data_IF_751751540157
#
_entry.id   IF_751751540157
#
_cell.length_a   1.000
_cell.length_b   1.000
_cell.length_c   1.000
_cell.angle_alpha   90.00
_cell.angle_beta   90.00
_cell.angle_gamma   90.00
#
_symmetry.space_group_name_H-M   'P 1'
#
loop_
_entity.id
_entity.type
_entity.pdbx_description
1 polymer ?
#
# COMPACT_ATOMS: atom_id res chain seq x y z
N UNK A 1 -5.78 11.26 -22.24
CA UNK A 1 -6.32 11.96 -21.58
C UNK A 1 -5.17 11.64 -19.82
N UNK A 2 -4.49 12.21 -19.41
CA UNK A 2 -3.78 12.24 -18.31
C UNK A 2 -4.35 12.50 -16.93
N UNK A 3 -5.19 11.25 -16.33
CA UNK A 3 -6.20 11.32 -14.87
C UNK A 3 -4.99 11.44 -14.13
N UNK A 4 -4.57 12.69 -13.88
CA UNK A 4 -3.54 13.03 -11.94
C UNK A 4 -4.17 11.93 -11.01
N UNK A 5 -2.97 11.38 -10.78
CA UNK A 5 -3.25 9.88 -10.00
C UNK A 5 -3.77 10.77 -8.60
N UNK A 6 -5.68 10.14 -8.13
CA UNK A 6 -6.28 10.98 -7.10
C UNK A 6 -5.63 10.08 -5.82
N UNK A 7 -5.70 11.11 -4.72
CA UNK A 7 -5.31 10.72 -3.49
C UNK A 7 -6.79 10.12 -3.08
N UNK A 8 -6.47 9.18 -2.89
CA UNK A 8 -8.21 8.55 -2.16
C UNK A 8 -8.38 8.11 -0.53
N UNK A 9 -9.01 8.57 0.11
CA UNK A 9 -9.63 8.72 1.47
C UNK A 9 -10.83 8.15 1.50
N UNK A 10 -10.56 6.67 2.35
CA UNK A 10 -11.24 6.18 2.77
C UNK A 10 -12.07 6.02 4.49
N UNK A 11 -12.49 7.27 5.04
CA UNK A 11 -13.22 6.82 6.72
C UNK A 11 -13.65 5.74 7.05
N UNK A 12 -12.68 5.46 8.15
CA UNK A 12 -13.52 4.41 8.88
C UNK A 12 -14.53 5.07 10.45
N UNK A 13 -14.06 5.79 11.07
CA UNK A 13 -14.43 6.38 12.22
C UNK A 13 -14.09 7.95 11.90
N UNK A 14 -14.36 8.76 13.01
CA UNK A 14 -13.61 10.24 13.87
C UNK A 14 -12.33 9.98 13.87
N UNK A 15 -11.69 9.05 13.67
CA UNK A 15 -10.18 8.91 14.16
C UNK A 15 -9.33 8.26 13.08
N UNK A 16 -9.99 7.14 12.86
CA UNK A 16 -9.21 6.21 11.88
C UNK A 16 -9.63 6.41 10.15
N UNK A 17 -8.76 6.38 9.35
CA UNK A 17 -8.90 6.63 8.06
C UNK A 17 -7.57 5.90 7.55
N UNK A 18 -8.28 5.27 5.74
CA UNK A 18 -6.87 5.01 5.15
C UNK A 18 -6.93 5.69 3.59
N UNK A 19 -5.56 5.94 3.64
CA UNK A 19 -5.13 6.80 2.58
C UNK A 19 -4.41 6.12 1.32
N UNK A 20 -5.26 5.98 0.14
CA UNK A 20 -3.93 5.68 -0.93
C UNK A 20 -3.61 6.50 -1.46
N UNK A 21 -2.01 6.63 -1.33
CA UNK A 21 -1.45 8.45 -1.91
C UNK A 21 -0.72 7.66 -3.25
N UNK A 22 -0.93 8.00 -4.53
CA UNK A 22 0.23 7.80 -5.36
C UNK A 22 0.76 9.12 -5.51
N UNK A 23 2.35 8.80 -5.59
CA UNK A 23 3.23 9.54 -5.53
C UNK A 23 4.03 9.30 -6.43
N UNK A 24 4.95 10.38 -6.84
CA UNK A 24 5.81 10.56 -8.62
C UNK A 24 5.82 9.13 -8.65
N UNK A 25 6.46 7.81 -8.17
CA UNK A 25 7.34 6.49 -8.33
C UNK A 25 6.58 5.52 -7.67
N UNK A 26 5.47 5.47 -7.16
CA UNK A 26 5.22 4.43 -6.41
C UNK A 26 3.74 4.80 -5.48
N UNK A 27 2.91 3.80 -5.27
CA UNK A 27 1.53 3.98 -4.72
C UNK A 27 1.96 3.35 -3.45
N UNK A 28 1.71 4.60 -2.02
CA UNK A 28 1.67 3.64 -0.82
C UNK A 28 -0.06 3.94 -0.20
N UNK A 29 -0.04 2.87 0.69
CA UNK A 29 -1.37 3.03 1.62
C UNK A 29 -1.19 3.26 2.99
N UNK A 30 -1.67 4.23 3.70
CA UNK A 30 -1.55 4.63 4.82
C UNK A 30 -2.53 4.73 5.69
N UNK A 31 -2.66 3.86 6.41
CA UNK A 31 -3.41 4.12 7.83
C UNK A 31 -3.49 4.84 9.01
N UNK A 32 -4.30 6.41 9.15
CA UNK A 32 -4.03 7.11 10.21
C UNK A 32 -5.06 6.83 11.36
N UNK A 33 -4.59 7.55 12.32
CA UNK A 33 -5.09 7.59 13.65
C UNK A 33 -4.83 9.01 13.82
N UNK A 34 -6.17 9.98 13.58
CA UNK A 34 -5.90 11.39 13.97
C UNK A 34 -4.95 11.50 12.90
N UNK A 35 -4.08 12.73 13.11
CA UNK A 35 -3.06 13.11 11.94
C UNK A 35 -1.88 12.08 11.85
N UNK A 36 -2.15 11.25 12.70
CA UNK A 36 -0.62 10.42 12.85
C UNK A 36 -0.85 8.82 11.59
N UNK A 37 0.66 8.64 11.10
CA UNK A 37 0.53 7.64 10.86
C UNK A 37 0.46 6.19 11.87
N UNK A 38 -0.21 5.20 11.62
CA UNK A 38 -0.11 4.57 12.64
C UNK A 38 0.22 2.37 12.09
N UNK A 39 -0.07 2.65 10.61
CA UNK A 39 0.49 1.88 9.82
C UNK A 39 0.80 1.97 8.39
N UNK A 40 1.35 1.56 7.60
CA UNK A 40 1.64 1.99 5.75
C UNK A 40 2.18 0.41 5.38
N UNK A 41 1.91 0.96 4.29
CA UNK A 41 2.28 -0.32 3.26
C UNK A 41 2.44 -0.29 1.89
N UNK A 42 3.79 -0.38 0.91
CA UNK A 42 3.49 -0.48 -0.56
C UNK A 42 2.43 -1.38 -1.36
N UNK A 43 2.27 -0.61 -1.99
CA UNK A 43 0.87 -1.39 -3.44
C UNK A 43 1.59 -1.73 -4.43
N UNK A 44 2.24 -0.73 -5.47
CA UNK A 44 2.68 -0.94 -6.21
C UNK A 44 3.86 -0.04 -6.75
N UNK A 45 5.12 -0.04 -7.43
CA UNK A 45 5.63 1.02 -8.26
C UNK A 45 4.69 1.55 -9.63
N UNK A 46 5.07 2.92 -9.71
CA UNK A 46 4.69 3.74 -11.34
C UNK A 46 6.09 3.53 -12.46
N UNK A 47 6.85 3.34 -11.52
CA UNK A 47 8.53 2.60 -12.60
C UNK A 47 8.87 1.99 -12.06
N UNK A 48 9.84 1.34 -12.76
CA UNK A 48 11.03 0.34 -12.56
C UNK A 48 11.79 0.68 -10.88
N UNK A 49 11.93 -0.05 -10.37
CA UNK A 49 12.99 0.21 -8.97
C UNK A 49 14.06 0.39 -9.37
N UNK A 50 15.10 1.25 -8.99
CA UNK A 50 16.58 1.41 -9.41
C UNK A 50 17.27 0.35 -8.23
N UNK A 51 18.58 -0.15 -8.80
CA UNK A 51 19.40 -0.89 -8.25
C UNK A 51 20.84 -0.36 -7.85
N UNK A 52 21.43 -0.19 -6.38
CA UNK A 52 21.01 -0.99 -5.54
C UNK A 52 19.51 -0.40 -4.79
N UNK A 53 18.58 -0.98 -3.85
CA UNK A 53 17.51 -0.70 -3.37
C UNK A 53 18.01 1.13 -2.50
N UNK A 54 16.71 2.25 -2.59
CA UNK A 54 17.26 3.07 -2.47
C UNK A 54 17.04 3.05 -0.78
N UNK A 55 16.39 2.05 0.00
CA UNK A 55 16.87 2.83 1.53
C UNK A 55 17.99 2.38 1.97
N UNK A 56 19.12 1.45 1.37
CA UNK A 56 20.34 1.21 1.52
C UNK A 56 21.48 2.50 1.11
N UNK A 57 20.92 3.24 0.51
CA UNK A 57 21.75 4.41 0.48
C UNK A 57 22.02 5.34 1.71
N UNK A 58 23.42 6.27 1.60
CA UNK A 58 23.60 6.81 2.60
C UNK A 58 22.47 8.26 2.50
N UNK A 59 21.78 8.37 1.40
CA UNK A 59 20.79 9.79 1.66
C UNK A 59 19.26 9.03 1.20
N UNK A 60 19.23 7.77 1.90
CA UNK A 60 17.48 7.38 1.72
C UNK A 60 16.62 8.67 2.16
N UNK A 61 17.16 9.07 3.55
CA UNK A 61 15.95 9.90 3.90
C UNK A 61 15.32 10.74 2.46
N UNK A 62 16.35 11.29 1.42
CA UNK A 62 16.03 12.25 0.46
C UNK A 62 14.86 11.87 -0.72
N UNK A 63 15.26 10.37 -0.35
CA UNK A 63 14.74 9.45 -1.24
C UNK A 63 13.34 8.84 -1.15
N UNK A 64 12.93 9.26 -0.20
CA UNK A 64 11.17 9.02 0.03
C UNK A 64 10.50 9.58 -0.47
N UNK A 65 8.89 8.59 -1.00
CA UNK A 65 8.79 7.34 -1.36
C UNK A 65 10.30 6.53 -1.74
N UNK A 66 9.89 5.17 -1.20
CA UNK A 66 10.62 4.14 -2.03
C UNK A 66 9.80 3.26 -2.67
N UNK A 67 10.64 3.11 -4.09
CA UNK A 67 10.27 2.28 -4.81
C UNK A 67 10.51 1.06 -4.12
N UNK A 68 9.76 -0.50 -4.45
CA UNK A 68 10.37 -1.68 -4.12
C UNK A 68 10.56 -2.26 -5.19
N UNK A 69 11.94 -3.25 -4.93
CA UNK A 69 12.69 -4.42 -5.88
C UNK A 69 11.93 -4.94 -6.31
N UNK A 70 12.22 -5.57 -7.50
CA UNK A 70 11.58 -6.85 -8.07
C UNK A 70 12.08 -7.80 -7.51
N UNK A 71 12.87 -8.10 -6.51
CA UNK A 71 13.24 -9.07 -5.51
C UNK A 71 12.55 -9.40 -4.29
N UNK A 72 11.24 -8.06 -4.07
CA UNK A 72 10.35 -7.86 -3.14
C UNK A 72 9.31 -8.00 -3.56
N UNK A 73 9.10 -7.06 -4.71
CA UNK A 73 7.84 -6.94 -5.36
C UNK A 73 7.30 -7.36 -6.65
N UNK A 74 6.33 -7.42 -7.18
CA UNK A 74 5.94 -7.46 -8.59
C UNK A 74 5.68 -6.29 -9.29
N UNK A 75 6.35 -5.92 -10.48
CA UNK A 75 6.67 -5.04 -11.34
C UNK A 75 5.33 -4.62 -12.32
N UNK A 76 4.73 -5.67 -12.64
CA UNK A 76 3.94 -5.89 -13.28
C UNK A 76 1.61 -5.66 -13.00
N UNK A 77 2.07 -4.55 -11.92
CA UNK A 77 0.88 -4.47 -11.28
C UNK A 77 0.46 -3.06 -11.89
N UNK A 78 -0.88 -3.40 -12.66
CA UNK A 78 -2.25 -2.08 -13.40
C UNK A 78 -2.52 -1.77 -12.09
N UNK A 79 -1.88 -0.14 -12.37
CA UNK A 79 -2.26 0.69 -11.56
C UNK A 79 -3.89 1.55 -11.01
N UNK A 80 -4.02 1.82 -10.00
CA UNK A 80 -5.41 2.20 -9.95
C UNK A 80 -5.85 3.05 -10.82
N UNK A 81 -6.59 3.50 -11.55
CA UNK A 81 -6.67 4.49 -12.91
C UNK A 81 -7.81 5.44 -12.20
N UNK A 82 -8.96 4.79 -11.62
CA UNK A 82 -10.96 4.93 -11.26
C UNK A 82 -10.92 4.83 -9.17
N UNK A 83 -11.13 5.89 -8.85
CA UNK A 83 -11.66 5.37 -7.73
C UNK A 83 -12.82 4.68 -7.09
N UNK A 84 -13.86 3.85 -8.56
CA UNK A 84 -14.42 3.18 -8.28
C UNK A 84 -13.95 1.81 -8.38
N UNK A 85 -12.55 1.91 -8.72
CA UNK A 85 -12.23 0.15 -8.72
C UNK A 85 -11.72 -0.33 -6.87
N UNK A 86 -12.22 1.09 -6.38
CA UNK A 86 -11.03 0.64 -5.05
C UNK A 86 -12.39 0.41 -3.82
N UNK A 87 -12.88 -0.74 -3.15
CA UNK A 87 -13.40 -0.71 -1.72
C UNK A 87 -12.76 -1.27 -0.57
N UNK A 88 -13.48 -0.38 0.41
CA UNK A 88 -12.38 -0.55 1.45
C UNK A 88 -13.25 -1.56 2.72
N UNK A 89 -12.89 -2.15 3.18
CA UNK A 89 -13.72 -3.13 4.30
C UNK A 89 -12.63 -3.11 5.63
N UNK A 90 -13.63 -2.74 6.67
CA UNK A 90 -13.35 -1.58 8.08
C UNK A 90 -13.26 -3.50 8.91
N UNK A 91 -12.38 -3.48 10.09
CA UNK A 91 -13.00 -4.06 11.21
C UNK A 91 -12.14 -3.68 11.96
N UNK A 92 -13.00 -3.19 13.32
CA UNK A 92 -12.06 -2.19 14.68
C UNK A 92 -10.69 -1.45 13.66
N UNK A 93 -9.69 -2.13 13.87
CA UNK A 93 -8.56 -1.19 13.75
C UNK A 93 -7.74 -1.67 12.51
N UNK A 94 -8.28 -2.53 11.27
CA UNK A 94 -7.94 -3.05 10.81
C UNK A 94 -9.00 -2.58 9.14
N UNK A 95 -8.14 -2.11 7.63
CA UNK A 95 -8.49 -1.47 7.16
C UNK A 95 -8.05 -3.02 5.87
N UNK A 96 -9.01 -3.42 5.31
CA UNK A 96 -8.72 -4.59 4.23
C UNK A 96 -9.11 -4.07 2.82
N UNK A 97 -8.04 -3.51 2.60
CA UNK A 97 -8.52 -2.84 0.68
C UNK A 97 -8.63 -4.17 -0.53
N UNK A 98 -9.12 -3.69 -1.17
CA UNK A 98 -10.00 -4.41 -2.46
C UNK A 98 -9.76 -3.61 -3.72
N UNK A 99 -8.83 -3.50 -4.79
CA UNK A 99 -9.29 -3.15 -6.32
C UNK A 99 -9.52 -3.62 -7.19
N UNK A 100 -10.62 -3.78 -8.11
CA UNK A 100 -11.07 -4.17 -8.97
C UNK A 100 -11.58 -5.72 -8.44
N UNK A 101 -11.99 -5.87 -7.37
CA UNK A 101 -12.71 -6.91 -6.37
C UNK A 101 -11.79 -7.76 -5.70
N UNK A 102 -10.27 -7.71 -5.97
CA UNK A 102 -9.32 -8.44 -5.37
C UNK A 102 -8.90 -8.27 -4.48
N UNK A 103 -8.01 -8.53 -3.14
CA UNK A 103 -7.65 -8.46 -1.78
C UNK A 103 -6.54 -8.33 -2.14
N UNK A 104 -5.99 -6.88 -2.06
CA UNK A 104 -4.47 -6.16 -2.30
C UNK A 104 -3.61 -5.79 -1.21
N UNK A 105 -4.61 -5.44 -0.40
CA UNK A 105 -3.81 -5.16 1.02
C UNK A 105 -4.56 -5.09 1.96
N UNK A 106 -3.84 -5.40 3.62
CA UNK A 106 -4.35 -5.54 5.10
C UNK A 106 -3.43 -4.45 5.87
N UNK A 107 -4.00 -3.31 6.22
CA UNK A 107 -3.38 -2.79 7.44
C UNK A 107 -4.06 -2.60 8.58
N UNK A 108 -3.30 -3.50 9.34
CA UNK A 108 -3.66 -2.97 11.17
C UNK A 108 -2.86 -2.15 11.96
N UNK A 109 -3.51 -1.48 12.75
CA UNK A 109 -2.89 -0.35 13.72
C UNK A 109 -1.78 -1.05 14.26
N UNK A 110 -0.15 -0.15 13.94
CA UNK A 110 0.88 -0.66 14.42
C UNK A 110 1.81 -1.71 13.65
N UNK A 111 1.33 -1.92 12.31
CA UNK A 111 2.03 -2.68 11.27
C UNK A 111 3.36 -1.69 10.99
N UNK A 112 4.34 -2.19 10.59
CA UNK A 112 5.07 -1.58 10.23
C UNK A 112 6.29 -2.33 9.46
N UNK A 113 5.85 -2.96 8.12
CA UNK A 113 4.71 -3.02 7.01
C UNK A 113 3.54 -3.36 7.37
N UNK A 114 2.49 -2.77 6.72
CA UNK A 114 1.14 -3.93 6.57
C UNK A 114 1.45 -4.85 5.30
N UNK A 115 0.24 -5.74 5.18
CA UNK A 115 0.26 -6.74 4.09
C UNK A 115 -0.13 -6.42 2.77
N UNK A 116 0.73 -6.63 1.34
CA UNK A 116 0.13 -6.84 0.23
C UNK A 116 0.62 -7.91 -0.88
N UNK A 117 -0.22 -7.95 -1.84
CA UNK A 117 -0.55 -9.30 -2.57
C UNK A 117 0.46 -9.26 -3.55
N UNK A 118 1.09 -8.41 -3.91
CA UNK A 118 2.19 -8.08 -4.93
C UNK A 118 3.61 -8.00 -4.42
N UNK A 119 3.28 -8.31 -2.77
CA UNK A 119 4.69 -8.52 -2.25
C UNK A 119 5.14 -9.67 -2.50
N UNK A 120 5.91 -10.33 -3.07
CA UNK A 120 6.85 -11.71 -3.53
C UNK A 120 7.59 -12.22 -1.82
N UNK A 121 7.83 -11.61 -1.36
CA UNK A 121 8.70 -11.86 -0.16
C UNK A 121 8.66 -10.93 1.08
N UNK A 122 8.88 -10.80 2.45
CA UNK A 122 8.73 -10.14 3.52
C UNK A 122 9.85 -9.06 3.27
N UNK A 123 9.52 -7.65 2.84
CA UNK A 123 10.63 -6.43 2.75
C UNK A 123 9.95 -5.54 4.01
N UNK A 124 10.90 -4.55 3.73
CA UNK A 124 10.75 -2.91 4.79
C UNK A 124 9.67 -2.54 4.21
N UNK A 125 8.85 -2.57 3.08
CA UNK A 125 7.67 -1.59 2.46
C UNK A 125 6.62 -2.43 2.48
N UNK A 126 6.61 -3.74 2.35
CA UNK A 126 5.18 -4.71 2.68
C UNK A 126 6.14 -6.19 2.62
N UNK A 127 5.18 -6.38 3.77
CA UNK A 127 4.66 -8.17 3.94
C UNK A 127 4.16 -9.01 2.87
N UNK A 128 4.09 -9.67 3.01
CA UNK A 128 3.45 -10.80 1.72
C UNK A 128 1.91 -10.79 2.68
N UNK A 129 0.84 -10.64 1.55
CA UNK A 129 -0.49 -11.16 2.08
C UNK A 129 -0.58 -12.69 1.63
N UNK A 130 -0.84 -13.54 2.53
CA UNK A 130 -0.83 -14.70 3.09
C UNK A 130 -2.84 -15.38 2.32
N UNK A 131 -2.50 -15.84 1.05
CA UNK A 131 -3.90 -15.91 -0.06
C UNK A 131 -5.12 -16.85 1.32
N UNK A 132 -4.31 -17.00 1.99
CA UNK A 132 -5.72 -17.93 3.08
C UNK A 132 -5.92 -17.57 4.12
N UNK A 133 -5.86 -16.11 4.37
CA UNK A 133 -6.48 -14.87 4.91
C UNK A 133 -7.80 -14.13 4.03
N UNK A 134 -8.18 -14.62 2.88
CA UNK A 134 -9.09 -14.00 1.94
C UNK A 134 -10.04 -14.81 2.05
N UNK A 135 -9.85 -15.72 2.23
CA UNK A 135 -10.86 -17.32 2.48
C UNK A 135 -11.80 -17.09 3.71
N UNK A 136 -10.63 -16.80 4.68
CA UNK A 136 -11.54 -16.58 6.13
C UNK A 136 -11.81 -15.25 6.38
N UNK A 137 -13.50 -14.96 6.35
CA UNK A 137 -13.92 -14.57 7.09
C UNK A 137 -15.72 -14.60 6.55
N UNK A 138 -16.54 -15.12 7.71
CA UNK A 138 -18.03 -15.05 7.18
C UNK A 138 -18.71 -14.27 7.07
#
# INVERSE_FOLDING_TARGET
>A
MNTNPIMLLHPHNARLSLHIVPEERVCYAYLREDRRVVADVWLYNMFPSEAPAEWTLPDARSRLPFTNPSSYGRQDVNPISDPNEVRVSWSENVATLYVRGALWAILATGDRPGRCAHAIKDGPLARVLDSRVAETRP
#
